data_IF_361526952173
#
_entry.id   IF_361526952173
#
_cell.length_a   1.000
_cell.length_b   1.000
_cell.length_c   1.000
_cell.angle_alpha   90.00
_cell.angle_beta   90.00
_cell.angle_gamma   90.00
#
_symmetry.space_group_name_H-M   'P 1'
#
loop_
_entity.id
_entity.type
_entity.pdbx_description
1 polymer ?
#
# COMPACT_ATOMS: atom_id res chain seq x y z
N UNK A 1 -19.88 67.84 20.50
CA UNK A 1 -20.57 66.83 19.43
C UNK A 1 -18.92 66.10 19.11
N UNK A 2 -18.92 64.94 19.96
CA UNK A 2 -19.55 63.93 20.71
C UNK A 2 -19.41 62.87 19.40
N UNK A 3 -18.45 61.88 19.46
CA UNK A 3 -19.25 60.65 20.61
C UNK A 3 -17.48 59.48 20.76
N UNK A 4 -16.70 59.69 21.88
CA UNK A 4 -16.20 58.84 21.97
C UNK A 4 -16.94 57.57 22.48
N UNK A 5 -17.07 56.29 21.68
CA UNK A 5 -17.19 55.02 22.51
C UNK A 5 -16.96 53.88 21.80
N UNK A 6 -14.94 53.54 22.88
CA UNK A 6 -15.64 52.84 23.94
C UNK A 6 -15.21 51.34 23.42
N UNK A 7 -14.34 50.29 23.06
CA UNK A 7 -14.26 49.52 23.11
C UNK A 7 -14.61 48.82 24.82
N UNK A 8 -15.60 48.06 25.26
CA UNK A 8 -16.08 47.60 26.11
C UNK A 8 -15.22 45.72 26.02
N UNK A 9 -14.43 45.97 26.73
CA UNK A 9 -14.26 44.13 27.48
C UNK A 9 -15.15 43.99 28.40
N UNK A 10 -15.89 42.67 28.24
CA UNK A 10 -16.38 41.99 29.12
C UNK A 10 -15.56 40.45 29.15
N UNK A 11 -14.73 39.67 29.86
CA UNK A 11 -14.20 38.88 30.73
C UNK A 11 -14.48 37.28 30.62
N UNK A 12 -12.96 37.19 31.24
CA UNK A 12 -12.65 36.17 31.00
C UNK A 12 -13.32 34.83 31.16
N UNK A 13 -13.80 34.01 30.78
CA UNK A 13 -13.54 32.61 31.54
C UNK A 13 -12.87 31.85 30.75
N UNK A 14 -11.59 31.54 31.98
CA UNK A 14 -10.89 29.85 31.72
C UNK A 14 -11.52 29.29 31.46
N UNK A 15 -11.61 28.02 30.74
CA UNK A 15 -11.95 26.53 30.85
C UNK A 15 -11.48 26.30 29.28
N UNK A 16 -10.05 25.78 29.35
CA UNK A 16 -9.59 24.57 28.51
C UNK A 16 -10.10 24.31 27.09
N UNK A 17 -8.94 24.41 26.64
CA UNK A 17 -9.39 24.10 25.15
C UNK A 17 -9.19 22.51 25.26
N UNK A 18 -10.49 22.05 24.83
CA UNK A 18 -10.66 21.02 23.95
C UNK A 18 -10.62 21.35 22.41
N UNK A 19 -10.08 20.67 21.62
CA UNK A 19 -10.07 20.38 20.12
C UNK A 19 -11.42 19.90 19.93
N UNK A 20 -11.99 20.19 19.62
CA UNK A 20 -13.33 20.01 19.28
C UNK A 20 -13.09 18.94 17.84
N UNK A 21 -12.23 18.14 17.57
CA UNK A 21 -11.82 17.36 16.12
C UNK A 21 -11.72 15.89 16.67
N UNK A 22 -11.83 15.88 18.00
CA UNK A 22 -11.77 14.30 18.92
C UNK A 22 -12.96 14.02 19.14
N UNK A 23 -14.51 14.63 19.00
CA UNK A 23 -15.67 14.31 19.32
C UNK A 23 -16.62 13.37 18.35
N UNK A 24 -15.86 12.64 17.50
CA UNK A 24 -16.63 11.97 16.68
C UNK A 24 -16.23 10.36 16.51
N UNK A 25 -15.12 9.93 18.06
CA UNK A 25 -14.65 8.86 17.92
C UNK A 25 -14.51 7.50 18.89
N UNK A 26 -15.22 8.68 19.69
CA UNK A 26 -15.29 8.03 21.10
C UNK A 26 -16.61 6.93 21.20
N UNK A 27 -17.79 7.30 20.47
CA UNK A 27 -18.91 7.17 20.18
C UNK A 27 -19.05 5.59 19.76
N UNK A 28 -18.18 4.86 19.16
CA UNK A 28 -18.16 3.68 18.29
C UNK A 28 -17.73 2.34 19.55
N UNK A 29 -17.50 2.60 20.73
CA UNK A 29 -17.12 1.15 21.71
C UNK A 29 -18.22 1.36 22.44
N UNK A 30 -19.66 0.99 22.33
CA UNK A 30 -20.40 0.27 23.50
C UNK A 30 -21.72 -0.17 22.83
N UNK A 31 -21.66 -0.82 21.61
CA UNK A 31 -22.81 -1.58 20.91
C UNK A 31 -22.29 -2.96 20.58
N UNK A 32 -23.16 -3.73 21.71
CA UNK A 32 -23.74 -5.51 21.11
C UNK A 32 -24.63 -5.16 19.70
N UNK A 33 -24.61 -6.16 18.84
CA UNK A 33 -25.21 -6.15 17.71
C UNK A 33 -26.76 -5.73 18.17
N UNK A 34 -27.36 -4.80 18.14
CA UNK A 34 -28.51 -4.33 18.42
C UNK A 34 -29.21 -3.85 16.74
N UNK A 35 -29.74 -4.27 16.58
CA UNK A 35 -30.69 -4.00 14.99
C UNK A 35 -30.32 -2.60 14.25
N UNK A 36 -29.25 -2.02 13.50
CA UNK A 36 -29.08 -1.04 12.94
C UNK A 36 -30.29 -0.71 12.37
N UNK A 37 -31.17 0.65 12.91
CA UNK A 37 -32.04 0.99 12.44
C UNK A 37 -31.56 1.34 11.07
N UNK A 38 -32.43 0.53 9.80
CA UNK A 38 -32.15 1.08 8.20
C UNK A 38 -32.95 2.74 7.72
N UNK A 39 -31.73 3.87 7.87
CA UNK A 39 -31.83 4.88 7.49
C UNK A 39 -32.64 4.43 6.41
N UNK A 40 -33.66 4.92 5.56
CA UNK A 40 -34.78 5.12 4.46
C UNK A 40 -33.81 4.93 3.35
N UNK A 41 -34.03 4.24 2.35
CA UNK A 41 -32.73 4.09 0.96
C UNK A 41 -32.59 5.47 0.13
N UNK A 42 -31.84 6.24 0.97
CA UNK A 42 -31.37 7.71 0.49
C UNK A 42 -31.17 7.38 -1.05
N UNK A 43 -31.80 7.91 -1.88
CA UNK A 43 -32.13 7.93 -3.22
C UNK A 43 -30.87 8.92 -3.43
N UNK A 44 -29.29 7.96 -4.15
CA UNK A 44 -28.37 8.77 -4.45
C UNK A 44 -28.27 9.96 -5.62
N UNK A 45 -28.49 11.15 -4.41
CA UNK A 45 -29.24 12.59 -5.45
C UNK A 45 -27.86 12.18 -7.08
N UNK A 46 -28.03 11.76 -8.16
CA UNK A 46 -27.11 11.46 -9.13
C UNK A 46 -26.39 12.36 -9.70
N UNK A 47 -27.39 13.76 -9.41
CA UNK A 47 -26.58 15.18 -9.88
C UNK A 47 -25.18 15.22 -9.47
N UNK A 48 -25.06 14.79 -7.59
CA UNK A 48 -24.24 14.86 -7.37
C UNK A 48 -23.04 13.93 -8.04
N UNK A 49 -23.39 13.25 -8.46
CA UNK A 49 -22.07 12.13 -8.75
C UNK A 49 -21.57 12.34 -9.80
N UNK A 50 -21.96 13.16 -11.04
CA UNK A 50 -21.07 13.73 -11.68
C UNK A 50 -20.45 15.14 -11.43
N UNK A 51 -21.15 15.79 -10.53
CA UNK A 51 -20.51 17.11 -10.11
C UNK A 51 -19.53 16.85 -8.88
N UNK A 52 -19.01 15.58 -8.38
CA UNK A 52 -18.21 14.92 -7.35
C UNK A 52 -16.93 14.52 -8.12
N UNK A 53 -17.29 13.59 -9.12
CA UNK A 53 -16.56 12.78 -10.14
C UNK A 53 -15.44 13.00 -11.07
N UNK A 54 -16.41 14.52 -11.79
CA UNK A 54 -15.81 15.04 -12.81
C UNK A 54 -16.14 14.40 -14.40
N UNK A 55 -15.26 13.92 -15.01
CA UNK A 55 -15.15 13.33 -16.16
C UNK A 55 -15.12 12.10 -16.15
N UNK A 56 -15.87 11.20 -17.00
CA UNK A 56 -15.70 9.55 -17.15
C UNK A 56 -14.07 9.37 -16.89
N UNK A 57 -14.29 8.61 -15.84
CA UNK A 57 -12.67 8.04 -16.41
C UNK A 57 -12.42 6.83 -16.78
N UNK A 58 -11.36 6.55 -17.28
CA UNK A 58 -11.14 5.31 -18.62
C UNK A 58 -11.03 4.09 -17.95
N UNK A 59 -10.41 4.00 -16.22
CA UNK A 59 -9.91 3.33 -15.45
C UNK A 59 -10.67 3.81 -14.16
N UNK A 60 -11.40 2.62 -13.13
CA UNK A 60 -10.80 2.61 -11.82
C UNK A 60 -9.85 3.34 -11.05
N UNK A 61 -9.63 3.50 -10.32
CA UNK A 61 -8.64 3.70 -9.32
C UNK A 61 -8.13 1.91 -8.46
N UNK A 62 -6.62 2.39 -8.42
CA UNK A 62 -6.25 1.14 -7.35
C UNK A 62 -5.99 1.51 -6.32
N UNK A 63 -5.81 0.39 -5.05
CA UNK A 63 -4.95 0.38 -4.23
C UNK A 63 -3.45 0.94 -3.98
N UNK A 64 -3.08 1.38 -3.52
CA UNK A 64 -1.51 2.08 -3.90
C UNK A 64 -0.70 1.13 -4.06
N UNK A 65 -0.71 -0.32 -3.75
CA UNK A 65 0.28 -1.57 -3.71
C UNK A 65 -0.03 -1.76 -4.78
N UNK A 66 -1.29 -2.36 -5.63
CA UNK A 66 -1.42 -2.48 -7.02
C UNK A 66 -1.03 -1.56 -7.75
N UNK A 67 -1.15 -0.36 -7.54
CA UNK A 67 -0.46 0.70 -8.47
C UNK A 67 1.36 0.64 -9.03
N UNK A 68 1.97 0.48 -6.94
CA UNK A 68 3.35 -0.10 -7.16
C UNK A 68 3.79 -1.29 -8.02
N UNK A 69 2.94 -2.27 -8.01
CA UNK A 69 3.43 -3.50 -8.79
C UNK A 69 3.00 -3.22 -10.45
N UNK A 70 1.90 -2.47 -10.79
CA UNK A 70 2.17 -2.09 -11.99
C UNK A 70 3.56 -0.67 -12.53
N UNK A 71 3.67 -0.33 -11.90
CA UNK A 71 4.92 0.94 -12.01
C UNK A 71 6.01 -0.53 -11.66
N UNK A 72 6.35 -1.60 -11.36
CA UNK A 72 7.25 -1.99 -11.23
C UNK A 72 7.55 -3.02 -12.47
N UNK A 73 6.30 -3.57 -13.12
CA UNK A 73 6.04 -4.66 -14.44
C UNK A 73 6.79 -3.27 -15.59
N UNK A 74 6.49 -2.18 -15.34
CA UNK A 74 6.78 -1.15 -16.26
C UNK A 74 8.44 -0.70 -16.64
N UNK A 75 8.56 -0.48 -15.18
CA UNK A 75 9.95 -0.88 -14.90
C UNK A 75 11.03 -1.96 -15.63
N UNK A 76 10.69 -3.03 -15.37
CA UNK A 76 11.35 -4.24 -15.88
C UNK A 76 11.09 -4.43 -17.29
N UNK A 77 9.99 -3.53 -17.63
CA UNK A 77 9.40 -3.96 -19.29
C UNK A 77 10.38 -3.20 -20.20
N UNK A 78 10.35 -2.00 -19.41
CA UNK A 78 11.58 -0.59 -20.00
C UNK A 78 12.67 -1.19 -20.10
N UNK A 79 13.53 -1.91 -19.00
CA UNK A 79 14.57 -2.35 -18.88
C UNK A 79 14.82 -3.21 -19.83
N UNK A 80 14.06 -4.08 -20.02
CA UNK A 80 14.29 -5.01 -21.05
C UNK A 80 14.42 -4.55 -22.83
N UNK A 81 13.51 -3.87 -22.68
CA UNK A 81 13.80 -3.08 -24.07
C UNK A 81 14.92 -2.24 -24.18
N UNK A 82 15.28 -1.43 -22.91
CA UNK A 82 16.45 -0.73 -23.12
C UNK A 82 17.69 -1.63 -23.49
N UNK A 83 17.75 -3.00 -22.75
CA UNK A 83 18.93 -3.44 -22.56
C UNK A 83 18.89 -4.80 -23.68
N UNK A 84 18.02 -5.08 -23.85
CA UNK A 84 17.78 -6.34 -24.87
C UNK A 84 18.50 -7.77 -24.30
N UNK A 85 18.94 -8.16 -23.13
CA UNK A 85 19.32 -8.34 -22.51
C UNK A 85 18.16 -8.75 -21.06
N UNK A 86 18.40 -10.56 -20.60
CA UNK A 86 17.68 -10.76 -19.53
C UNK A 86 17.88 -9.98 -18.72
N UNK A 87 17.12 -9.84 -17.73
CA UNK A 87 17.25 -8.79 -16.56
C UNK A 87 17.60 -9.70 -15.25
N UNK A 88 18.95 -9.67 -14.66
CA UNK A 88 19.23 -9.75 -13.54
C UNK A 88 18.92 -9.31 -12.31
N UNK A 89 18.73 -10.08 -10.79
CA UNK A 89 18.74 -9.62 -10.00
C UNK A 89 19.64 -10.44 -9.17
N UNK A 90 20.27 -9.88 -8.25
CA UNK A 90 21.05 -10.66 -6.87
C UNK A 90 19.82 -10.61 -5.63
N UNK A 91 20.19 -12.10 -5.64
CA UNK A 91 18.83 -12.64 -4.50
C UNK A 91 18.97 -11.72 -3.43
N UNK A 92 20.10 -11.71 -2.89
CA UNK A 92 20.66 -10.73 -1.60
C UNK A 92 20.18 -9.07 -1.44
N UNK A 93 20.43 -8.72 -2.69
CA UNK A 93 20.13 -6.69 -2.71
C UNK A 93 18.66 -7.05 -2.82
N UNK A 94 17.89 -7.39 -3.80
CA UNK A 94 17.19 -7.09 -4.78
C UNK A 94 16.01 -8.45 -4.19
N UNK A 95 16.12 -8.61 -2.69
CA UNK A 95 14.69 -9.69 -2.25
C UNK A 95 13.39 -9.06 -2.56
N UNK A 96 13.37 -7.70 -2.42
CA UNK A 96 11.65 -7.09 -2.92
C UNK A 96 11.37 -7.36 -3.81
N UNK A 97 12.06 -7.05 -5.10
CA UNK A 97 11.76 -7.09 -6.36
C UNK A 97 11.76 -8.46 -6.75
N UNK A 98 12.14 -9.11 -6.55
CA UNK A 98 12.00 -10.86 -6.60
C UNK A 98 10.96 -11.20 -6.01
N UNK A 99 10.13 -10.62 -5.19
CA UNK A 99 8.92 -10.96 -4.47
C UNK A 99 7.54 -10.13 -5.21
N UNK A 100 8.00 -9.00 -5.61
CA UNK A 100 7.03 -8.70 -6.59
C UNK A 100 6.87 -9.18 -7.56
N UNK A 101 8.12 -9.61 -8.49
CA UNK A 101 7.79 -10.88 -9.83
C UNK A 101 6.94 -11.58 -9.40
N UNK A 102 7.36 -12.46 -8.01
CA UNK A 102 6.97 -13.37 -7.58
C UNK A 102 5.15 -13.31 -7.64
N UNK A 103 4.94 -11.96 -6.94
CA UNK A 103 3.34 -11.06 -7.23
C UNK A 103 2.46 -11.31 -8.38
N UNK A 104 3.18 -10.53 -9.56
CA UNK A 104 3.02 -10.71 -10.88
C UNK A 104 3.22 -12.01 -11.45
N UNK A 105 3.64 -12.82 -11.17
CA UNK A 105 3.30 -14.46 -11.87
C UNK A 105 2.10 -14.75 -10.98
N UNK A 106 2.05 -14.50 -9.83
CA UNK A 106 1.16 -15.13 -9.70
C UNK A 106 -0.45 -14.78 -10.21
N UNK A 107 -0.50 -13.34 -10.76
CA UNK A 107 -1.68 -12.79 -11.72
C UNK A 107 -1.43 -13.43 -12.90
N UNK A 108 -0.35 -13.90 -13.16
CA UNK A 108 -0.30 -14.61 -14.99
C UNK A 108 1.30 -14.98 -14.74
N UNK A 109 0.83 -16.40 -14.69
CA UNK A 109 2.47 -17.34 -14.67
C UNK A 109 2.89 -17.28 -16.14
N UNK A 110 2.63 -16.78 -16.98
CA UNK A 110 3.13 -17.32 -18.62
C UNK A 110 3.79 -15.33 -18.65
N UNK A 111 4.15 -14.95 -17.71
CA UNK A 111 4.55 -13.13 -17.80
C UNK A 111 5.70 -13.09 -17.96
N UNK A 112 6.56 -14.03 -17.18
CA UNK A 112 8.38 -13.96 -17.32
C UNK A 112 8.76 -15.74 -17.23
N UNK A 113 9.61 -15.84 -18.32
CA UNK A 113 10.36 -17.05 -17.95
C UNK A 113 11.63 -16.60 -16.80
N UNK A 114 11.81 -17.48 -15.63
CA UNK A 114 12.49 -17.29 -14.61
C UNK A 114 13.42 -18.39 -14.50
N UNK A 115 14.56 -18.24 -14.62
CA UNK A 115 15.93 -18.82 -14.57
C UNK A 115 16.77 -18.64 -12.83
N UNK A 116 17.09 -19.59 -12.42
CA UNK A 116 18.21 -19.38 -11.16
C UNK A 116 19.73 -19.51 -11.91
N UNK A 117 20.02 -18.61 -11.33
CA UNK A 117 21.72 -18.43 -11.65
C UNK A 117 22.72 -18.23 -10.59
N UNK A 118 23.45 -19.14 -9.99
CA UNK A 118 23.44 -19.23 -8.41
C UNK A 118 22.91 -18.52 -7.66
N UNK A 119 23.52 -17.08 -7.33
CA UNK A 119 22.69 -16.49 -6.49
C UNK A 119 21.28 -15.02 -6.91
N UNK A 120 21.66 -15.46 -8.41
CA UNK A 120 20.63 -14.24 -8.73
C UNK A 120 19.57 -14.90 -9.70
N UNK A 121 18.27 -14.12 -9.89
CA UNK A 121 17.12 -14.48 -10.62
C UNK A 121 17.66 -13.64 -11.71
N UNK A 122 17.38 -14.49 -13.00
CA UNK A 122 17.30 -14.33 -14.48
C UNK A 122 15.73 -13.93 -14.81
N UNK A 123 15.66 -12.95 -15.36
CA UNK A 123 13.98 -12.37 -15.70
C UNK A 123 13.93 -12.63 -17.65
N UNK A 124 13.50 -13.14 -18.24
CA UNK A 124 13.17 -13.08 -19.51
C UNK A 124 11.42 -12.75 -19.63
N UNK A 125 10.84 -11.48 -20.01
CA UNK A 125 9.37 -11.16 -20.74
C UNK A 125 9.23 -12.50 -21.87
N UNK A 126 8.50 -13.43 -21.51
CA UNK A 126 7.80 -14.87 -22.54
C UNK A 126 7.54 -13.69 -24.08
N UNK A 127 6.92 -14.36 -24.54
CA UNK A 127 7.42 -13.98 -26.10
C UNK A 127 6.96 -12.35 -26.44
N UNK A 128 8.04 -12.26 -25.86
CA UNK A 128 9.12 -10.74 -26.65
C UNK A 128 9.99 -11.53 -26.90
N UNK A 129 9.87 -11.59 -28.29
CA UNK A 129 11.91 -12.27 -28.86
C UNK A 129 12.26 -10.38 -28.83
N UNK A 130 13.59 -10.58 -28.82
CA UNK A 130 14.26 -9.43 -29.04
C UNK A 130 14.20 -8.48 -29.94
N UNK A 131 14.20 -9.67 -31.37
CA UNK A 131 14.43 -9.38 -32.59
C UNK A 131 12.83 -8.60 -32.95
N UNK A 132 11.85 -8.67 -32.72
CA UNK A 132 10.55 -8.20 -32.76
C UNK A 132 10.42 -6.22 -31.98
N UNK A 133 11.73 -6.57 -31.10
CA UNK A 133 11.17 -4.87 -30.42
C UNK A 133 11.47 -3.97 -31.43
N UNK A 134 11.06 -2.60 -31.70
CA UNK A 134 11.43 -1.46 -32.13
C UNK A 134 12.83 -0.56 -31.49
N UNK A 135 13.64 -0.59 -31.94
CA UNK A 135 14.72 0.42 -31.07
C UNK A 135 14.62 1.18 -29.85
N UNK A 136 15.14 1.05 -28.97
CA UNK A 136 15.27 1.96 -27.45
C UNK A 136 14.73 3.45 -28.14
N UNK A 137 14.05 4.47 -27.90
CA UNK A 137 13.82 5.29 -27.62
C UNK A 137 14.09 6.52 -26.62
N UNK A 138 14.97 6.50 -25.71
CA UNK A 138 15.22 7.55 -24.09
C UNK A 138 13.86 8.17 -23.84
N UNK A 139 13.34 9.17 -25.20
CA UNK A 139 12.21 10.24 -24.59
C UNK A 139 11.03 9.56 -25.42
N UNK A 140 10.47 8.31 -25.40
CA UNK A 140 9.46 7.68 -26.06
C UNK A 140 8.59 7.17 -24.48
N UNK A 141 7.20 8.44 -24.92
CA UNK A 141 6.36 8.22 -23.65
C UNK A 141 5.90 7.26 -23.43
N UNK A 142 5.52 6.20 -24.12
CA UNK A 142 5.20 4.98 -24.64
C UNK A 142 5.77 3.79 -24.87
N UNK A 143 5.48 2.40 -23.98
CA UNK A 143 6.37 1.57 -23.97
C UNK A 143 5.69 0.88 -25.42
N UNK A 144 6.45 -0.15 -26.05
CA UNK A 144 6.03 -1.07 -27.47
C UNK A 144 4.81 -1.44 -26.87
N UNK A 145 3.48 -1.86 -27.63
CA UNK A 145 2.75 -2.11 -27.54
C UNK A 145 2.52 -3.44 -27.02
N UNK A 146 3.51 -4.44 -27.37
CA UNK A 146 3.36 -5.63 -26.96
C UNK A 146 3.59 -5.35 -25.41
N UNK A 147 4.86 -4.64 -24.75
CA UNK A 147 4.74 -4.47 -23.29
C UNK A 147 3.28 -3.65 -23.19
N UNK A 148 2.64 -2.60 -23.38
CA UNK A 148 1.60 -2.28 -23.19
C UNK A 148 -0.08 -2.85 -22.88
N UNK A 149 0.32 -4.04 -24.02
CA UNK A 149 -0.70 -4.82 -23.61
C UNK A 149 -0.62 -5.76 -22.56
N UNK A 150 0.48 -6.19 -22.40
CA UNK A 150 1.01 -7.12 -20.86
C UNK A 150 0.53 -6.69 -19.57
N UNK A 151 1.00 -5.07 -19.48
CA UNK A 151 0.54 -4.08 -18.72
C UNK A 151 -0.83 -4.13 -18.60
N UNK A 152 -1.34 -4.01 -19.70
CA UNK A 152 -3.31 -4.15 -19.64
C UNK A 152 -3.76 -4.74 -19.32
N UNK A 153 -3.48 -6.50 -19.29
CA UNK A 153 -3.64 -7.68 -19.01
C UNK A 153 -3.47 -7.64 -17.38
N UNK A 154 -2.58 -7.26 -17.07
CA UNK A 154 -1.74 -7.40 -15.43
C UNK A 154 -3.28 -6.37 -14.94
N UNK A 155 -3.13 -5.17 -15.35
CA UNK A 155 -4.22 -3.92 -14.75
C UNK A 155 -5.48 -4.74 -14.69
N UNK A 156 -6.46 -5.40 -15.66
CA UNK A 156 -7.49 -5.88 -15.73
C UNK A 156 -7.67 -6.77 -14.96
N UNK A 157 -6.83 -7.42 -14.48
CA UNK A 157 -6.58 -8.87 -13.27
C UNK A 157 -7.10 -7.96 -12.25
N UNK A 158 -6.04 -6.83 -11.81
CA UNK A 158 -6.53 -6.42 -10.57
C UNK A 158 -6.96 -5.62 -10.28
N UNK A 159 -8.12 -4.86 -11.63
CA UNK A 159 -9.04 -4.38 -11.39
C UNK A 159 -10.39 -4.96 -11.07
N UNK A 160 -10.45 -6.31 -11.58
CA UNK A 160 -11.57 -7.58 -11.41
C UNK A 160 -11.58 -7.73 -9.80
N UNK A 161 -9.94 -8.12 -9.33
CA UNK A 161 -10.04 -8.03 -7.74
C UNK A 161 -10.50 -6.74 -6.99
N UNK A 162 -10.33 -5.92 -7.20
CA UNK A 162 -10.71 -4.35 -6.50
C UNK A 162 -12.30 -4.39 -6.84
N UNK A 163 -12.85 -4.68 -7.97
CA UNK A 163 -14.08 -4.75 -8.07
C UNK A 163 -15.33 -5.66 -7.23
N UNK A 164 -14.49 -7.36 -7.12
CA UNK A 164 -14.82 -8.02 -6.60
C UNK A 164 -15.40 -8.01 -5.06
N UNK A 165 -14.40 -7.27 -4.51
CA UNK A 165 -14.24 -6.94 -2.88
C UNK A 165 -15.24 -5.59 -2.69
N UNK A 166 -15.46 -4.69 -3.60
CA UNK A 166 -16.19 -3.71 -3.77
C UNK A 166 -17.92 -4.06 -4.09
N UNK A 167 -17.77 -5.59 -4.79
CA UNK A 167 -19.54 -5.81 -5.09
C UNK A 167 -19.90 -6.40 -3.59
N UNK A 168 -19.26 -7.39 -3.16
CA UNK A 168 -19.22 -7.98 -1.81
C UNK A 168 -19.54 -6.85 -1.02
N UNK A 169 -18.60 -5.97 -0.63
CA UNK A 169 -18.88 -4.25 -0.06
C UNK A 169 -20.03 -3.83 -0.22
N UNK A 170 -20.67 -3.91 -1.22
CA UNK A 170 -22.05 -2.86 -1.54
C UNK A 170 -23.17 -3.80 -1.12
N UNK A 171 -23.05 -5.13 -1.10
CA UNK A 171 -24.01 -6.09 -0.35
C UNK A 171 -24.47 -6.29 0.70
N UNK A 172 -22.99 -5.87 1.51
CA UNK A 172 -23.31 -5.89 3.24
C UNK A 172 -23.67 -4.47 3.36
N UNK A 173 -23.48 -3.36 2.71
CA UNK A 173 -24.26 -2.04 3.26
C UNK A 173 -25.58 -1.73 2.65
N UNK A 174 -26.29 -3.23 1.89
CA UNK A 174 -27.20 -3.00 1.29
C UNK A 174 -27.11 -1.99 0.03
N UNK A 175 -26.27 -1.69 -0.58
CA UNK A 175 -26.68 -0.65 -2.02
C UNK A 175 -25.95 -1.29 -2.88
N UNK A 176 -26.44 -2.25 -3.39
CA UNK A 176 -26.52 -2.94 -5.14
C UNK A 176 -26.89 -2.31 -6.04
N UNK A 177 -28.08 -1.01 -5.58
CA UNK A 177 -27.66 0.17 -6.64
C UNK A 177 -26.84 0.95 -7.06
N UNK A 178 -25.81 0.86 -6.59
CA UNK A 178 -24.77 1.49 -7.04
C UNK A 178 -24.29 1.03 -8.06
N UNK A 179 -24.08 -0.48 -8.23
CA UNK A 179 -23.62 -1.14 -9.00
C UNK A 179 -23.34 -0.49 -10.49
N UNK A 180 -24.39 -0.15 -11.05
CA UNK A 180 -25.05 0.17 -12.50
C UNK A 180 -24.01 1.52 -12.64
N UNK A 181 -23.98 2.34 -11.58
CA UNK A 181 -23.04 3.62 -11.80
C UNK A 181 -21.36 3.52 -11.71
N UNK A 182 -21.19 2.82 -10.80
CA UNK A 182 -19.75 2.22 -10.58
C UNK A 182 -19.11 1.39 -11.84
N UNK A 183 -19.97 0.89 -12.24
CA UNK A 183 -19.63 0.86 -13.81
C UNK A 183 -19.52 1.71 -15.13
N UNK A 184 -20.70 2.06 -14.79
CA UNK A 184 -20.87 3.44 -15.65
C UNK A 184 -19.21 4.33 -15.71
N UNK A 185 -19.61 4.83 -14.69
CA UNK A 185 -18.44 6.37 -14.50
C UNK A 185 -17.05 5.63 -13.88
N UNK A 186 -17.05 4.52 -13.74
CA UNK A 186 -15.91 3.85 -12.72
C UNK A 186 -14.90 4.30 -11.84
N UNK A 187 -15.62 4.16 -10.82
CA UNK A 187 -15.93 4.98 -9.38
C UNK A 187 -16.38 3.55 -8.56
N UNK A 188 -15.89 3.44 -7.35
CA UNK A 188 -15.59 3.27 -6.27
C UNK A 188 -17.06 3.55 -5.34
N UNK A 189 -17.78 3.15 -4.48
CA UNK A 189 -18.76 3.71 -3.50
C UNK A 189 -17.70 4.52 -2.56
N UNK A 190 -18.06 6.21 -2.08
CA UNK A 190 -17.51 7.15 -1.26
C UNK A 190 -16.77 6.51 -0.04
N UNK A 191 -17.48 5.44 0.40
CA UNK A 191 -17.22 4.89 1.99
C UNK A 191 -15.85 3.73 1.72
N UNK A 192 -16.45 3.34 0.40
CA UNK A 192 -15.14 1.94 0.28
C UNK A 192 -13.62 2.43 0.61
N UNK A 193 -13.19 1.54 1.67
CA UNK A 193 -12.27 1.47 1.97
C UNK A 193 -10.51 0.81 0.85
N UNK A 194 -10.27 1.39 -0.05
CA UNK A 194 -9.24 0.49 -1.35
C UNK A 194 -7.99 -0.10 -0.20
N UNK A 195 -8.51 -0.18 0.84
CA UNK A 195 -7.23 -1.16 1.52
C UNK A 195 -7.47 -2.25 2.68
N UNK A 196 -8.77 -2.67 2.10
CA UNK A 196 -9.51 -3.62 2.51
C UNK A 196 -9.57 -4.55 1.36
N UNK A 197 -8.69 -4.36 0.32
CA UNK A 197 -8.65 -5.35 -0.92
C UNK A 197 -7.30 -6.17 -0.37
N UNK A 198 -7.10 -7.91 -0.27
CA UNK A 198 -6.35 -8.69 -0.05
C UNK A 198 -5.22 -8.53 -0.67
N UNK A 199 -3.82 -8.39 -0.16
CA UNK A 199 -2.37 -8.83 -1.03
C UNK A 199 -2.43 -9.47 -1.87
N UNK A 200 -1.20 -9.39 -2.65
CA UNK A 200 -1.63 -10.44 -3.32
C UNK A 200 -0.39 -11.10 -3.48
N UNK A 201 -0.26 -12.67 -3.08
CA UNK A 201 0.52 -13.53 -2.43
C UNK A 201 1.80 -13.77 -3.63
N UNK A 202 2.94 -13.26 -3.32
CA UNK A 202 4.00 -14.12 -4.45
C UNK A 202 3.71 -15.35 -4.82
N UNK A 203 3.78 -16.00 -6.01
CA UNK A 203 4.08 -17.29 -6.52
C UNK A 203 5.51 -17.49 -5.80
N UNK A 204 5.36 -18.99 -5.04
CA UNK A 204 6.23 -19.82 -4.59
C UNK A 204 7.31 -20.02 -5.10
N UNK A 205 8.70 -19.12 -5.14
CA UNK A 205 9.66 -19.28 -5.77
C UNK A 205 10.56 -20.61 -5.60
N UNK A 206 11.07 -21.55 -6.29
CA UNK A 206 11.67 -22.78 -5.78
C UNK A 206 13.03 -22.81 -4.96
N UNK A 207 13.13 -21.92 -4.38
CA UNK A 207 14.40 -21.04 -3.65
C UNK A 207 13.72 -20.37 -2.69
N UNK A 208 14.42 -20.36 -1.67
CA UNK A 208 13.98 -19.14 0.13
C UNK A 208 14.99 -18.01 -0.30
N UNK A 209 14.26 -17.03 -0.17
CA UNK A 209 14.93 -15.65 -0.17
C UNK A 209 15.76 -15.47 1.06
N UNK A 210 14.70 -15.70 2.22
CA UNK A 210 15.06 -14.97 3.93
C UNK A 210 15.75 -16.74 4.41
N UNK A 211 16.79 -16.84 5.15
CA UNK A 211 17.14 -17.71 6.10
C UNK A 211 16.08 -18.20 7.39
N UNK A 212 16.20 -18.65 8.00
CA UNK A 212 15.29 -18.84 8.95
C UNK A 212 15.75 -17.96 10.11
N UNK A 213 16.84 -17.42 10.26
CA UNK A 213 17.14 -16.81 11.42
C UNK A 213 16.64 -15.37 11.23
N UNK A 214 17.05 -14.90 9.61
CA UNK A 214 16.62 -13.54 9.29
C UNK A 214 14.90 -14.07 9.29
N UNK A 215 14.17 -14.46 9.20
CA UNK A 215 13.02 -14.61 9.43
C UNK A 215 12.60 -14.70 10.93
N UNK A 216 13.25 -15.08 11.72
CA UNK A 216 12.36 -14.61 13.55
C UNK A 216 13.21 -13.44 13.62
N UNK A 217 14.56 -12.88 13.06
CA UNK A 217 14.86 -11.46 13.48
C UNK A 217 13.63 -10.67 12.97
N UNK A 218 12.85 -10.66 12.01
CA UNK A 218 11.68 -9.94 11.57
C UNK A 218 10.61 -10.00 12.11
N UNK A 219 10.50 -11.09 12.30
CA UNK A 219 9.13 -11.41 13.28
C UNK A 219 9.69 -10.71 14.83
N UNK A 220 10.99 -11.37 15.26
CA UNK A 220 10.84 -9.93 16.28
C UNK A 220 11.06 -8.77 16.10
N UNK A 221 11.23 -7.88 15.35
CA UNK A 221 11.20 -6.33 14.98
C UNK A 221 9.78 -6.18 15.21
N UNK A 222 9.00 -6.85 14.40
CA UNK A 222 7.21 -6.51 14.12
C UNK A 222 7.04 -6.64 15.68
N UNK A 223 7.24 -8.00 16.57
CA UNK A 223 6.52 -8.05 18.03
C UNK A 223 7.17 -6.79 18.67
N UNK A 224 8.63 -6.63 18.53
CA UNK A 224 8.97 -5.50 19.63
C UNK A 224 8.22 -4.04 19.15
N UNK A 225 8.06 -3.71 18.05
CA UNK A 225 7.49 -2.63 17.66
C UNK A 225 5.77 -2.31 18.00
N UNK A 226 5.23 -3.24 17.83
CA UNK A 226 3.60 -3.63 17.88
C UNK A 226 3.66 -3.25 19.66
N UNK A 227 4.88 -3.99 20.05
CA UNK A 227 4.69 -4.16 21.93
C UNK A 227 4.79 -2.42 22.44
N UNK A 228 5.95 -1.97 21.89
CA UNK A 228 6.24 -0.61 22.33
C UNK A 228 5.17 0.51 21.88
N UNK A 229 4.51 0.38 20.66
CA UNK A 229 3.34 0.83 20.42
C UNK A 229 2.09 0.91 21.21
N UNK A 230 1.91 -0.16 21.91
CA UNK A 230 0.81 -0.33 22.44
C UNK A 230 1.33 0.09 23.89
N UNK A 231 2.41 0.01 24.53
CA UNK A 231 2.75 0.14 25.98
C UNK A 231 2.51 1.76 26.10
N UNK A 232 3.29 2.36 25.20
CA UNK A 232 3.34 4.14 25.50
C UNK A 232 1.67 4.44 24.51
N UNK A 233 0.93 3.94 24.26
CA UNK A 233 0.01 4.38 23.71
C UNK A 233 0.06 5.10 22.31
N UNK A 234 1.08 5.30 21.87
CA UNK A 234 1.16 6.06 20.45
C UNK A 234 1.08 5.59 19.45
N UNK A 235 0.85 6.05 18.00
CA UNK A 235 0.88 5.83 17.08
C UNK A 235 2.14 6.40 15.92
N UNK A 236 2.67 6.86 16.04
CA UNK A 236 3.77 7.43 15.66
C UNK A 236 5.50 7.91 16.60
N UNK A 237 6.18 7.69 16.08
CA UNK A 237 7.79 8.22 16.90
C UNK A 237 8.81 8.70 15.54
N UNK A 238 9.88 8.79 16.20
CA UNK A 238 10.68 9.50 15.46
C UNK A 238 11.83 8.02 15.39
N UNK A 239 12.54 7.79 13.68
CA UNK A 239 12.79 6.65 13.25
C UNK A 239 14.15 6.63 13.75
N UNK A 240 14.89 7.06 14.41
CA UNK A 240 16.21 7.16 15.37
C UNK A 240 15.87 6.50 17.08
N UNK A 241 14.33 6.38 17.21
CA UNK A 241 14.34 6.40 18.61
C UNK A 241 13.47 5.18 18.29
N UNK A 242 13.00 4.37 17.24
CA UNK A 242 12.55 3.39 17.07
C UNK A 242 13.45 1.75 17.04
N UNK A 243 14.89 2.62 16.09
CA UNK A 243 15.82 1.84 15.41
C UNK A 243 16.74 1.71 17.10
N UNK A 244 16.97 2.52 17.92
CA UNK A 244 17.87 2.20 19.29
C UNK A 244 16.71 1.47 20.42
N UNK A 245 15.64 1.82 20.05
CA UNK A 245 14.44 1.11 21.00
C UNK A 245 15.04 -0.81 20.41
N UNK A 246 14.78 -1.23 18.93
CA UNK A 246 15.38 -2.14 18.74
C UNK A 246 15.78 -3.36 19.03
N UNK A 247 17.34 -1.83 18.84
CA UNK A 247 18.79 -2.49 19.18
C UNK A 247 18.95 -2.75 20.34
N UNK A 248 18.25 -1.90 21.18
CA UNK A 248 18.18 -2.74 22.77
C UNK A 248 17.74 -4.34 23.07
N UNK A 249 16.53 -4.46 22.36
CA UNK A 249 15.88 -5.79 22.39
C UNK A 249 16.02 -6.74 21.27
N UNK A 250 17.16 -6.80 20.39
CA UNK A 250 17.39 -7.66 19.38
C UNK A 250 18.82 -7.27 18.85
N UNK A 251 19.61 -8.61 19.13
CA UNK A 251 21.07 -8.11 18.57
C UNK A 251 21.37 -8.18 17.61
N UNK A 252 21.52 -7.11 16.80
CA UNK A 252 22.34 -6.92 15.44
C UNK A 252 22.81 -5.41 15.10
N UNK A 253 23.50 -5.33 13.88
CA UNK A 253 24.07 -3.90 13.65
C UNK A 253 22.72 -3.29 13.08
N UNK A 254 23.29 -1.81 13.46
CA UNK A 254 22.35 -0.63 13.28
C UNK A 254 22.41 -1.00 11.88
N UNK A 255 22.70 -1.11 10.65
CA UNK A 255 22.87 -1.21 9.54
C UNK A 255 21.81 -2.35 9.00
N UNK A 256 22.13 -3.48 9.48
CA UNK A 256 20.88 -4.43 9.19
C UNK A 256 19.40 -4.04 10.03
N UNK A 257 20.10 -3.35 11.16
CA UNK A 257 18.47 -3.07 11.33
C UNK A 257 17.40 -2.36 10.59
N UNK A 258 18.40 -0.93 10.27
CA UNK A 258 17.57 -0.17 9.24
C UNK A 258 17.32 -1.30 7.71
N UNK A 259 18.10 -1.46 7.35
CA UNK A 259 17.65 -2.38 6.22
C UNK A 259 16.22 -3.29 6.25
N UNK A 260 16.12 -3.66 7.66
CA UNK A 260 15.04 -4.36 7.47
C UNK A 260 13.90 -3.76 7.65
N UNK A 261 14.03 -2.34 8.84
CA UNK A 261 12.87 -1.55 9.22
C UNK A 261 12.37 -1.23 7.49
N UNK A 262 13.53 -0.96 6.77
CA UNK A 262 13.14 -0.26 5.55
C UNK A 262 12.30 -1.53 4.51
N UNK A 263 13.20 -2.66 4.62
CA UNK A 263 12.01 -3.74 3.78
C UNK A 263 10.68 -3.33 4.62
N UNK A 264 10.67 -3.65 5.83
CA UNK A 264 9.01 -4.06 6.54
C UNK A 264 7.89 -2.41 6.20
N UNK A 265 8.79 -1.22 5.75
CA UNK A 265 7.79 -0.52 5.52
C UNK A 265 7.45 -0.55 4.10
N UNK A 266 8.48 -1.07 3.25
CA UNK A 266 8.30 -1.65 1.74
C UNK A 266 6.93 -2.18 1.53
N UNK A 267 7.17 -3.36 2.51
CA UNK A 267 6.41 -4.69 2.14
C UNK A 267 4.64 -4.68 2.43
N UNK A 268 4.87 -4.00 3.74
CA UNK A 268 3.92 -3.81 4.75
C UNK A 268 3.52 -1.87 5.00
N UNK A 269 3.29 -1.85 3.91
CA UNK A 269 2.96 0.00 4.55
C UNK A 269 2.03 -0.27 5.00
N UNK A 270 0.81 -0.89 4.78
CA UNK A 270 -0.38 -0.59 5.75
C UNK A 270 0.09 -0.76 7.21
N UNK A 271 0.93 -1.20 7.66
CA UNK A 271 1.39 -1.31 9.34
C UNK A 271 2.40 -0.80 9.60
N UNK A 272 3.67 0.00 8.68
CA UNK A 272 4.88 0.58 9.07
C UNK A 272 4.60 1.61 7.49
N UNK A 273 4.67 3.02 8.28
CA UNK A 273 4.46 4.39 7.35
C UNK A 273 5.78 5.19 7.54
N UNK A 274 6.51 5.81 6.83
CA UNK A 274 7.23 6.77 6.93
C UNK A 274 6.32 8.58 6.28
N UNK A 275 5.46 9.15 7.31
CA UNK A 275 5.01 10.42 7.32
C UNK A 275 5.53 11.46 6.23
N UNK A 276 6.49 11.28 7.20
CA UNK A 276 7.38 12.79 5.93
C UNK A 276 8.81 12.38 5.24
N UNK A 277 8.42 11.75 4.50
CA UNK A 277 9.72 11.45 3.75
C UNK A 277 10.02 12.02 2.04
N UNK A 278 10.63 13.19 2.59
CA UNK A 278 10.75 14.07 1.20
C UNK A 278 12.36 14.11 1.29
N UNK A 279 12.53 13.82 -0.35
CA UNK A 279 13.91 13.16 -0.21
C UNK A 279 15.37 14.17 0.30
N UNK A 280 14.84 15.02 0.66
CA UNK A 280 16.06 16.34 1.28
C UNK A 280 16.27 16.11 2.98
N UNK A 281 14.84 15.12 3.45
CA UNK A 281 14.87 15.10 4.64
C UNK A 281 15.80 14.32 5.79
N UNK A 282 16.94 14.93 5.92
CA UNK A 282 17.78 13.09 6.74
C UNK A 282 16.96 12.66 7.78
N UNK A 283 17.76 11.34 8.02
CA UNK A 283 16.84 10.27 8.50
C UNK A 283 16.38 10.52 10.02
N UNK A 284 17.18 11.31 10.52
CA UNK A 284 17.18 11.74 11.80
C UNK A 284 15.48 12.40 11.90
N UNK A 285 15.25 13.25 11.26
CA UNK A 285 13.76 13.96 11.38
C UNK A 285 12.37 13.10 11.13
N UNK A 286 12.61 11.77 10.56
CA UNK A 286 12.03 10.71 9.59
C UNK A 286 10.66 10.23 11.49
N UNK A 287 9.21 10.10 10.31
CA UNK A 287 8.83 9.91 11.16
C UNK A 287 8.04 8.96 10.80
N UNK A 288 7.74 7.52 11.62
CA UNK A 288 7.14 6.50 11.75
C UNK A 288 6.20 6.44 12.78
N UNK A 289 5.36 6.32 11.41
CA UNK A 289 3.51 5.30 11.97
C UNK A 289 3.33 4.33 11.78
N UNK A 290 2.58 3.83 12.77
CA UNK A 290 1.89 2.37 13.02
C UNK A 290 0.86 2.50 13.08
N UNK A 291 -0.25 1.75 11.81
CA UNK A 291 -1.65 1.33 12.39
C UNK A 291 -1.61 0.18 13.58
N UNK A 292 -2.30 1.09 14.58
CA UNK A 292 -3.06 0.34 15.49
C UNK A 292 -3.68 -0.76 15.64
N UNK A 293 -4.22 -0.95 14.52
CA UNK A 293 -5.33 -2.08 14.10
C UNK A 293 -4.36 -3.26 13.61
N UNK A 294 -2.71 -3.09 13.07
CA UNK A 294 -1.98 -4.68 12.97
C UNK A 294 -2.00 -5.25 14.28
N UNK A 295 -2.63 -6.67 14.21
CA UNK A 295 -1.87 -7.53 15.48
C UNK A 295 -0.66 -8.34 14.99
N UNK A 296 0.27 -8.47 15.75
CA UNK A 296 1.09 -9.67 15.67
C UNK A 296 1.04 -10.72 14.72
N UNK A 297 -0.23 -11.47 14.79
CA UNK A 297 -0.22 -12.45 14.25
C UNK A 297 -0.69 -11.82 12.41
N UNK A 298 -1.39 -11.22 12.45
CA UNK A 298 -1.69 -10.38 11.15
C UNK A 298 -0.66 -10.00 10.30
N UNK A 299 0.62 -9.23 10.76
CA UNK A 299 1.64 -8.91 10.28
C UNK A 299 3.06 -10.16 10.29
N UNK A 300 2.81 -11.23 11.19
CA UNK A 300 3.99 -12.26 10.89
C UNK A 300 2.82 -13.22 9.88
N UNK A 301 1.72 -12.77 9.65
CA UNK A 301 1.06 -14.06 8.54
C UNK A 301 1.14 -12.82 7.22
N UNK A 302 1.14 -11.94 7.08
CA UNK A 302 1.00 -11.41 6.00
C UNK A 302 3.16 -11.30 5.04
N UNK A 303 4.03 -10.85 6.28
CA UNK A 303 5.96 -11.68 6.41
C UNK A 303 5.42 -13.15 5.93
N UNK A 304 5.02 -14.15 6.42
CA UNK A 304 5.15 -15.22 5.71
C UNK A 304 4.91 -15.43 4.58
N UNK A 305 4.35 -15.00 3.88
CA UNK A 305 4.20 -14.71 2.42
C UNK A 305 5.12 -14.44 1.75
N UNK A 306 6.23 -13.60 2.01
CA UNK A 306 7.65 -12.73 1.61
C UNK A 306 8.48 -14.02 1.92
N UNK A 307 8.42 -14.97 2.80
CA UNK A 307 9.50 -15.83 2.83
C UNK A 307 9.59 -17.50 2.62
N UNK A 308 8.54 -17.99 1.73
CA UNK A 308 8.36 -19.03 1.29
C UNK A 308 8.31 -19.06 -0.40
#
# INVERSE_FOLDING_TARGET
MDSNKQIKTLQEQQSKGQDESTRHLSDILGMKYTQIQQPPSQNINFRSLRQRFGLIQDQYPLPLKFEQLLQIMRTIEQTYWKKQKPIVYEIKTNALRILQIGQLLKLDKDLYQIKIVEKSVQIIPNDVPIENLPSFQPFAHQLPSVFESRITRIRNILDNLVQTVHENYLEIINQQDFKEQSIKFKVYHPTFDLNLVPDILPQQLPFQIYSEEQKNQLQQIIENTIQYFNKRTVSFMFYPNLINYLLNKIKMNKDQMEKYIQFLIKVQPDFLQITNQKQEQQKVKWIIQINKQSTVENQIQQLKTYFY
#
